data_IF_553801857880
#
_entry.id   IF_553801857880
#
_cell.length_a   1.000
_cell.length_b   1.000
_cell.length_c   1.000
_cell.angle_alpha   90.00
_cell.angle_beta   90.00
_cell.angle_gamma   90.00
#
_symmetry.space_group_name_H-M   'P 1'
#
loop_
_entity.id
_entity.type
_entity.pdbx_description
1 polymer ?
#
# COMPACT_ATOMS: atom_id res chain seq x y z
N UNK A 1 -6.96 26.34 -6.25
CA UNK A 1 -8.04 24.94 -5.90
C UNK A 1 -7.02 24.13 -5.43
N UNK A 2 -7.88 23.94 -4.38
CA UNK A 2 -7.26 22.31 -3.57
C UNK A 2 -7.34 21.08 -4.19
N UNK A 3 -6.72 20.30 -3.68
CA UNK A 3 -6.34 19.06 -4.16
C UNK A 3 -6.11 18.22 -2.93
N UNK A 4 -6.53 17.17 -2.64
CA UNK A 4 -6.68 15.74 -1.78
C UNK A 4 -5.24 15.13 -2.17
N UNK A 5 -4.44 14.79 -1.11
CA UNK A 5 -3.86 14.13 -0.88
C UNK A 5 -3.67 12.64 -0.46
N UNK A 6 -3.83 11.41 -1.27
CA UNK A 6 -3.91 10.02 -0.68
C UNK A 6 -2.82 9.29 -1.09
N UNK A 7 -2.15 8.66 -0.11
CA UNK A 7 -1.48 7.60 -0.15
C UNK A 7 -1.77 6.66 -1.11
N UNK A 8 -0.41 6.48 -2.82
CA UNK A 8 -0.86 5.65 -3.58
C UNK A 8 -1.57 5.92 -4.31
N UNK A 9 -2.31 7.68 -4.48
CA UNK A 9 -3.44 8.09 -5.42
C UNK A 9 -2.69 9.10 -6.04
N UNK A 10 -2.71 9.71 -7.28
CA UNK A 10 -2.52 11.17 -7.97
C UNK A 10 -3.45 12.27 -7.12
N UNK A 11 -2.87 13.13 -6.74
CA UNK A 11 -3.64 13.85 -6.47
C UNK A 11 -4.42 14.84 -7.06
N UNK A 12 -5.91 14.85 -6.02
CA UNK A 12 -7.43 14.75 -7.38
C UNK A 12 -8.00 15.99 -6.66
N UNK A 13 -9.11 16.49 -7.16
CA UNK A 13 -10.14 16.83 -6.54
C UNK A 13 -10.87 16.30 -5.41
N UNK A 14 -11.08 17.45 -4.23
CA UNK A 14 -11.59 16.95 -3.15
C UNK A 14 -12.80 16.68 -3.27
N UNK A 15 -13.68 15.75 -2.31
CA UNK A 15 -14.64 15.25 -2.66
C UNK A 15 -15.86 16.33 -1.38
N UNK A 16 -16.79 15.99 -1.16
CA UNK A 16 -18.07 16.40 -0.79
C UNK A 16 -17.87 16.69 1.29
N UNK A 17 -17.38 15.58 1.37
CA UNK A 17 -16.56 14.96 2.53
C UNK A 17 -15.42 15.93 3.17
N UNK A 18 -14.75 15.98 2.07
CA UNK A 18 -13.26 16.83 2.10
C UNK A 18 -13.79 18.45 2.29
N UNK A 19 -14.94 18.54 1.13
CA UNK A 19 -15.20 19.85 1.58
C UNK A 19 -15.77 20.27 2.53
N UNK A 20 -16.33 19.92 3.64
CA UNK A 20 -16.77 19.73 4.54
C UNK A 20 -16.14 19.90 5.78
N UNK A 21 -14.69 19.27 5.95
CA UNK A 21 -13.55 19.53 6.27
C UNK A 21 -12.87 20.62 6.29
N UNK A 22 -12.98 21.18 4.93
CA UNK A 22 -11.58 22.00 4.56
C UNK A 22 -12.42 22.81 5.21
N UNK A 23 -13.46 23.31 5.18
CA UNK A 23 -14.55 24.53 5.45
C UNK A 23 -14.57 24.60 7.10
N UNK A 24 -14.76 24.01 7.71
CA UNK A 24 -14.13 23.66 9.16
C UNK A 24 -12.75 24.28 9.45
N UNK A 25 -11.77 23.88 8.85
CA UNK A 25 -10.34 24.04 9.00
C UNK A 25 -10.36 25.57 8.87
N UNK A 26 -10.83 26.40 7.39
CA UNK A 26 -11.09 27.47 7.29
C UNK A 26 -11.41 28.59 7.93
N UNK A 27 -12.91 28.15 8.59
CA UNK A 27 -13.87 29.23 9.79
C UNK A 27 -12.55 29.08 10.85
N UNK A 28 -11.80 28.04 11.64
CA UNK A 28 -11.07 28.12 12.66
C UNK A 28 -9.98 28.85 12.45
N UNK A 29 -9.02 28.93 11.07
CA UNK A 29 -8.01 29.56 10.62
C UNK A 29 -8.16 30.62 10.99
N UNK A 30 -9.63 31.49 10.32
CA UNK A 30 -9.99 32.49 10.18
C UNK A 30 -10.38 33.10 11.34
N UNK A 31 -10.71 32.25 12.42
CA UNK A 31 -10.57 32.63 14.31
C UNK A 31 -9.24 32.94 15.04
N UNK A 32 -8.60 31.76 14.23
CA UNK A 32 -6.78 31.65 14.97
C UNK A 32 -5.86 32.86 14.76
N UNK A 33 -5.87 33.33 12.82
CA UNK A 33 -4.63 33.78 12.60
C UNK A 33 -4.81 35.45 13.60
N UNK A 34 -6.07 36.22 13.61
CA UNK A 34 -5.85 37.30 14.51
C UNK A 34 -5.18 36.87 15.77
N UNK A 35 -5.33 36.19 16.49
CA UNK A 35 -5.09 35.41 17.76
C UNK A 35 -3.34 35.15 18.05
N UNK A 36 -2.81 34.01 16.44
CA UNK A 36 -1.53 34.28 16.29
C UNK A 36 -0.79 35.76 16.34
N UNK A 37 -1.33 36.20 15.27
CA UNK A 37 -0.77 37.28 15.15
C UNK A 37 -0.56 38.52 16.32
N UNK A 38 -1.46 38.64 17.48
CA UNK A 38 -0.95 39.20 18.30
C UNK A 38 0.07 38.63 19.32
N UNK A 39 -0.21 37.02 19.73
CA UNK A 39 0.99 36.41 20.34
C UNK A 39 2.25 35.87 19.72
N UNK A 40 2.78 36.38 18.72
CA UNK A 40 3.93 35.86 17.79
C UNK A 40 4.83 34.90 18.93
N UNK A 41 5.42 35.15 20.20
CA UNK A 41 6.00 34.22 21.07
C UNK A 41 5.36 32.97 21.29
N UNK A 42 4.25 32.53 21.12
CA UNK A 42 4.00 31.28 21.74
C UNK A 42 2.89 30.57 20.35
N UNK A 43 3.79 31.13 19.09
CA UNK A 43 3.55 29.73 18.05
C UNK A 43 4.00 28.67 18.10
N UNK A 44 2.96 27.53 18.38
CA UNK A 44 3.65 26.05 18.80
C UNK A 44 4.30 25.57 17.89
N UNK A 45 5.66 24.96 18.29
CA UNK A 45 6.44 24.23 16.83
C UNK A 45 5.96 22.70 17.21
N UNK A 46 5.43 22.35 15.58
CA UNK A 46 4.59 21.21 15.87
C UNK A 46 5.99 19.86 16.12
N UNK A 47 7.47 20.79 16.41
CA UNK A 47 8.40 19.39 16.12
C UNK A 47 8.98 18.74 17.64
N UNK A 48 8.34 19.88 18.79
CA UNK A 48 9.24 19.63 20.34
C UNK A 48 7.90 19.76 21.01
N UNK A 49 7.50 18.74 21.95
CA UNK A 49 6.24 19.11 22.88
C UNK A 49 4.97 19.35 22.55
N UNK A 50 4.00 19.31 23.66
CA UNK A 50 2.67 18.93 23.32
C UNK A 50 2.18 20.14 22.08
N UNK A 51 1.28 19.19 21.46
CA UNK A 51 0.57 19.55 20.12
C UNK A 51 -0.35 20.98 20.14
N UNK A 52 -0.24 22.00 20.01
CA UNK A 52 -1.75 23.10 20.12
C UNK A 52 -3.02 22.03 19.28
N UNK A 53 -4.12 22.36 19.68
CA UNK A 53 -5.16 21.36 18.74
C UNK A 53 -5.99 22.78 19.13
N UNK A 54 -7.66 22.31 18.15
CA UNK A 54 -8.87 23.13 18.53
C UNK A 54 -9.64 22.30 18.29
N UNK A 55 -10.51 22.31 19.42
CA UNK A 55 -11.54 21.04 19.44
C UNK A 55 -12.55 21.28 19.85
N UNK A 56 -13.64 20.41 19.65
CA UNK A 56 -15.10 21.00 19.76
C UNK A 56 -15.47 20.35 20.76
N UNK A 57 -15.96 20.96 21.65
CA UNK A 57 -17.23 20.26 22.59
C UNK A 57 -18.30 19.66 22.40
N UNK A 58 -18.67 19.09 23.27
CA UNK A 58 -20.26 18.66 23.18
C UNK A 58 -21.52 19.58 22.98
N UNK A 59 -20.96 21.19 23.44
CA UNK A 59 -21.66 21.73 23.41
C UNK A 59 -21.60 22.79 21.77
N UNK A 60 -21.05 21.71 20.83
CA UNK A 60 -20.42 22.73 19.24
C UNK A 60 -19.28 23.92 19.58
N UNK A 61 -19.31 24.22 20.78
CA UNK A 61 -18.12 25.36 20.99
C UNK A 61 -16.87 25.11 20.53
N UNK A 62 -15.90 25.50 20.51
CA UNK A 62 -14.47 25.40 19.65
C UNK A 62 -13.88 26.15 21.25
N UNK A 63 -12.71 25.53 21.71
CA UNK A 63 -11.54 26.17 22.50
C UNK A 63 -10.39 25.21 22.14
N UNK A 64 -8.76 26.08 22.99
CA UNK A 64 -7.60 25.40 22.78
C UNK A 64 -7.83 24.74 23.36
N UNK A 65 -6.71 23.73 22.97
CA UNK A 65 -6.54 22.55 23.83
C UNK A 65 -5.06 22.38 23.51
N UNK A 66 -4.07 21.23 24.46
CA UNK A 66 -2.47 21.00 23.80
C UNK A 66 -2.76 19.69 24.10
N UNK A 67 -2.82 18.48 23.09
CA UNK A 67 -2.19 16.88 22.80
C UNK A 67 -0.69 16.59 23.02
N UNK A 68 -0.68 15.87 23.58
CA UNK A 68 0.96 15.04 23.70
C UNK A 68 0.90 14.38 22.22
N UNK A 69 1.85 14.20 21.29
CA UNK A 69 1.35 13.77 20.06
C UNK A 69 1.96 12.23 21.01
N UNK A 70 0.74 10.86 20.72
CA UNK A 70 1.61 9.72 21.09
C UNK A 70 2.26 9.11 19.74
N UNK A 71 3.45 8.99 20.00
CA UNK A 71 4.48 8.47 19.40
C UNK A 71 3.46 6.43 19.22
N UNK A 72 2.76 6.64 17.88
CA UNK A 72 2.58 4.89 17.28
C UNK A 72 3.82 4.64 17.12
N UNK A 73 4.26 4.08 18.23
CA UNK A 73 4.91 2.52 17.71
C UNK A 73 3.95 1.50 17.35
N UNK A 74 3.62 1.65 16.13
CA UNK A 74 3.07 0.85 15.21
C UNK A 74 3.51 -0.45 15.58
N UNK A 75 2.91 -1.37 16.63
CA UNK A 75 2.78 -2.86 16.27
C UNK A 75 2.30 -3.20 15.41
N UNK A 76 2.96 -3.87 14.49
CA UNK A 76 2.51 -3.95 13.21
C UNK A 76 1.40 -5.49 13.64
N UNK A 77 0.38 -5.63 13.63
CA UNK A 77 -0.59 -6.47 13.91
C UNK A 77 -0.12 -8.32 13.15
N UNK A 78 0.06 -8.87 13.34
CA UNK A 78 0.21 -10.49 12.50
C UNK A 78 -1.83 -10.41 11.54
N UNK A 79 -0.71 -10.27 10.29
CA UNK A 79 -1.62 -9.66 9.05
C UNK A 79 -2.40 -11.81 8.67
N UNK A 80 -4.01 -11.72 8.64
CA UNK A 80 -4.77 -12.54 8.74
C UNK A 80 -4.74 -13.05 7.20
N UNK A 81 -5.00 -14.57 7.27
CA UNK A 81 -5.24 -15.16 6.24
C UNK A 81 -6.32 -14.67 5.60
N UNK A 82 -6.44 -14.16 3.90
CA UNK A 82 -7.46 -13.80 3.53
C UNK A 82 -8.30 -14.88 2.28
N UNK A 83 -7.41 -15.93 1.93
CA UNK A 83 -7.62 -17.15 0.77
C UNK A 83 -9.05 -18.30 1.51
N UNK A 84 -10.50 -17.92 1.15
CA UNK A 84 -11.36 -18.81 1.54
C UNK A 84 -10.69 -20.37 1.59
N UNK A 85 -11.16 -21.41 2.21
CA UNK A 85 -10.65 -22.51 2.38
C UNK A 85 -11.43 -23.59 0.97
N UNK A 86 -11.80 -22.94 0.24
CA UNK A 86 -12.19 -23.44 -0.96
C UNK A 86 -10.76 -23.49 -2.50
N UNK A 87 -10.36 -22.16 -2.02
CA UNK A 87 -9.42 -21.92 -3.14
C UNK A 87 -8.25 -22.61 -2.51
N UNK A 88 -8.13 -22.40 -1.55
CA UNK A 88 -6.86 -23.53 -0.75
C UNK A 88 -6.93 -24.70 -0.92
N UNK A 89 -7.86 -25.48 -1.00
CA UNK A 89 -7.95 -27.10 -1.62
C UNK A 89 -7.92 -27.41 -2.86
N UNK A 90 -8.10 -25.98 -3.58
CA UNK A 90 -8.19 -26.32 -5.27
C UNK A 90 -6.40 -26.34 -5.10
N UNK A 91 -5.74 -25.46 -4.76
CA UNK A 91 -4.40 -25.06 -4.91
C UNK A 91 -3.91 -26.19 -4.40
N UNK A 92 -3.81 -26.65 -3.31
CA UNK A 92 -3.09 -27.89 -2.54
C UNK A 92 -3.40 -29.34 -2.74
N UNK A 93 -4.37 -29.21 -4.22
CA UNK A 93 -4.66 -30.18 -5.15
C UNK A 93 -3.59 -30.84 -6.28
N UNK A 94 -2.79 -29.55 -6.49
CA UNK A 94 -1.70 -29.88 -7.66
C UNK A 94 -0.26 -29.81 -7.11
N UNK A 95 0.11 -30.31 -7.77
CA UNK A 95 1.71 -30.93 -7.89
C UNK A 95 2.90 -30.09 -7.52
N UNK A 96 3.83 -30.38 -6.97
CA UNK A 96 4.47 -29.61 -6.25
C UNK A 96 5.72 -29.72 -7.51
N UNK A 97 6.25 -28.51 -8.11
CA UNK A 97 6.90 -28.43 -9.16
C UNK A 97 8.39 -28.38 -8.98
N UNK A 98 9.69 -28.00 -9.03
CA UNK A 98 10.85 -28.20 -8.68
C UNK A 98 11.45 -26.72 -9.35
N UNK A 99 10.75 -25.98 -9.01
CA UNK A 99 11.00 -24.65 -9.66
C UNK A 99 11.26 -23.60 -8.60
N UNK A 100 11.46 -22.67 -8.70
CA UNK A 100 12.24 -21.26 -7.93
C UNK A 100 11.39 -20.07 -8.83
N UNK A 101 10.65 -19.07 -7.80
CA UNK A 101 10.54 -18.02 -8.29
C UNK A 101 10.93 -16.80 -7.97
N UNK A 102 11.27 -15.89 -8.28
CA UNK A 102 11.40 -14.29 -7.97
C UNK A 102 10.56 -13.61 -7.73
N UNK A 103 9.67 -13.21 -6.71
CA UNK A 103 8.75 -12.05 -6.71
C UNK A 103 8.99 -10.86 -5.90
N UNK A 104 9.40 -10.08 -7.04
CA UNK A 104 9.38 -8.88 -6.92
C UNK A 104 8.10 -7.96 -7.03
N UNK A 105 8.72 -6.22 -6.31
CA UNK A 105 7.51 -5.62 -6.61
C UNK A 105 8.02 -4.14 -6.89
N UNK A 106 7.22 -3.16 -7.39
CA UNK A 106 7.60 -1.42 -7.33
C UNK A 106 5.95 -0.77 -7.80
N UNK A 107 6.12 0.15 -7.56
CA UNK A 107 4.96 1.11 -8.08
C UNK A 107 5.59 1.94 -9.60
N UNK A 108 4.78 2.01 -10.34
CA UNK A 108 4.94 2.64 -11.51
C UNK A 108 4.89 3.92 -11.23
N UNK A 109 5.48 4.90 -12.24
CA UNK A 109 5.54 6.21 -12.09
C UNK A 109 4.43 6.83 -12.73
N UNK A 110 3.51 6.13 -13.36
CA UNK A 110 2.54 7.00 -14.45
C UNK A 110 1.32 5.92 -13.56
N UNK A 111 0.11 7.05 -13.28
CA UNK A 111 -0.83 6.79 -12.96
C UNK A 111 -2.00 5.96 -13.84
N UNK A 112 -2.72 5.00 -13.39
CA UNK A 112 -3.95 4.73 -13.90
C UNK A 112 -4.97 4.89 -13.31
N UNK A 113 -6.05 5.16 -14.42
CA UNK A 113 -7.22 5.25 -13.90
C UNK A 113 -8.19 4.67 -14.30
N UNK A 114 -9.11 3.36 -13.61
CA UNK A 114 -10.79 2.98 -14.15
C UNK A 114 -11.42 3.14 -14.85
N UNK A 115 -11.98 4.45 -14.77
CA UNK A 115 -13.07 5.16 -15.45
C UNK A 115 -12.33 6.57 -15.39
N UNK A 116 -13.53 7.66 -16.15
CA UNK A 116 -13.04 8.85 -16.10
C UNK A 116 -13.37 9.86 -14.90
N UNK A 117 -14.16 9.35 -14.19
CA UNK A 117 -14.29 9.69 -12.58
C UNK A 117 -13.51 9.39 -11.75
N UNK A 118 -13.13 8.01 -11.35
CA UNK A 118 -12.45 7.60 -10.58
C UNK A 118 -11.25 8.27 -10.30
N UNK A 119 -10.45 8.09 -9.17
CA UNK A 119 -9.45 8.96 -8.60
C UNK A 119 -8.14 7.99 -9.04
N UNK A 120 -7.28 8.32 -10.22
CA UNK A 120 -6.20 8.04 -10.40
C UNK A 120 -5.46 7.39 -9.49
N UNK A 121 -4.76 6.66 -9.73
CA UNK A 121 -2.96 5.31 -8.84
C UNK A 121 -2.20 5.14 -9.00
N UNK A 122 -1.10 5.14 -8.24
CA UNK A 122 0.18 4.68 -8.54
C UNK A 122 -0.17 3.12 -8.88
N UNK A 123 0.08 2.35 -9.47
CA UNK A 123 -0.24 1.23 -9.18
C UNK A 123 1.00 0.07 -8.54
N UNK A 124 0.49 -0.95 -7.86
CA UNK A 124 1.86 -1.44 -7.40
C UNK A 124 1.97 -2.52 -8.21
N UNK A 125 2.85 -2.70 -9.00
CA UNK A 125 3.23 -3.91 -10.00
C UNK A 125 3.81 -4.57 -8.84
N UNK A 126 3.44 -6.66 -9.59
CA UNK A 126 4.41 -7.66 -8.89
C UNK A 126 4.68 -8.36 -10.02
N UNK A 127 5.47 -8.94 -10.07
CA UNK A 127 6.18 -9.61 -11.00
C UNK A 127 6.78 -10.98 -10.16
N UNK A 128 6.37 -12.23 -11.12
CA UNK A 128 6.78 -13.32 -10.76
C UNK A 128 8.24 -13.85 -12.13
N UNK A 129 9.16 -14.62 -11.59
CA UNK A 129 10.11 -14.56 -12.39
C UNK A 129 10.43 -16.38 -11.80
N UNK A 130 10.83 -16.92 -13.35
CA UNK A 130 11.45 -18.14 -12.71
C UNK A 130 12.91 -17.70 -12.50
N UNK A 131 13.39 -18.31 -11.43
CA UNK A 131 15.18 -17.92 -10.90
C UNK A 131 16.05 -18.43 -12.43
N UNK A 132 15.74 -19.42 -12.78
CA UNK A 132 16.67 -20.50 -13.54
C UNK A 132 16.84 -20.00 -14.83
N UNK A 133 15.56 -19.33 -15.30
CA UNK A 133 15.79 -18.87 -16.91
C UNK A 133 15.46 -17.32 -17.31
N UNK A 134 15.10 -16.74 -15.90
CA UNK A 134 15.33 -15.26 -16.08
C UNK A 134 13.36 -14.70 -16.48
N UNK A 135 12.81 -15.73 -16.98
CA UNK A 135 11.69 -15.90 -17.62
C UNK A 135 10.54 -14.93 -16.32
N UNK A 136 9.93 -14.07 -16.72
CA UNK A 136 8.45 -13.61 -16.38
C UNK A 136 7.13 -14.25 -17.11
N UNK A 137 7.00 -15.02 -15.42
CA UNK A 137 5.87 -15.82 -15.99
C UNK A 137 4.67 -15.02 -15.13
N UNK A 138 4.47 -14.07 -14.94
CA UNK A 138 3.83 -13.70 -13.91
C UNK A 138 3.70 -12.18 -14.07
N UNK A 139 2.28 -11.14 -14.31
CA UNK A 139 2.50 -9.85 -14.10
C UNK A 139 1.08 -9.41 -13.63
N UNK A 140 1.14 -8.55 -12.34
CA UNK A 140 -0.13 -8.03 -11.96
C UNK A 140 -0.03 -6.78 -11.42
N UNK A 141 -1.07 -5.80 -11.86
CA UNK A 141 -1.39 -4.56 -11.26
C UNK A 141 -1.94 -4.42 -10.67
N UNK A 142 -1.81 -3.87 -8.99
CA UNK A 142 -2.30 -3.76 -8.25
C UNK A 142 -2.58 -2.28 -7.57
N UNK A 143 -3.58 -2.49 -7.01
CA UNK A 143 -4.16 -0.78 -6.41
C UNK A 143 -3.55 -1.13 -4.88
N UNK A 144 -3.59 0.10 -4.29
CA UNK A 144 -2.72 -0.46 -2.85
C UNK A 144 -3.96 -0.40 -1.71
N UNK A 145 -4.85 -0.10 -1.99
CA UNK A 145 -6.08 -0.38 -1.50
C UNK A 145 -6.09 -2.52 -1.08
N UNK A 146 -5.92 -2.64 0.24
CA UNK A 146 -6.47 -3.67 0.73
C UNK A 146 -5.25 -5.00 -0.04
N UNK A 147 -3.83 -4.45 0.17
CA UNK A 147 -2.76 -5.01 -0.99
C UNK A 147 -2.20 -6.21 -0.37
N UNK A 148 -2.18 -6.61 1.29
CA UNK A 148 -2.35 -7.82 1.96
C UNK A 148 -3.03 -9.15 1.52
N UNK A 149 -4.63 -8.63 1.04
CA UNK A 149 -5.65 -9.58 0.90
C UNK A 149 -5.14 -9.69 -0.74
N UNK A 150 -4.55 -8.94 -1.70
CA UNK A 150 -4.57 -9.00 -3.11
C UNK A 150 -3.40 -9.27 -3.29
N UNK A 151 -2.26 -9.77 -2.53
CA UNK A 151 -1.00 -9.87 -2.96
C UNK A 151 -1.10 -11.42 -2.42
N UNK A 152 -2.06 -11.82 -0.98
CA UNK A 152 -2.56 -13.59 -1.43
C UNK A 152 -3.34 -14.03 -1.92
N UNK A 153 -4.17 -13.48 -2.71
CA UNK A 153 -4.92 -13.65 -4.06
C UNK A 153 -4.08 -13.83 -5.37
N UNK A 154 -3.16 -13.09 -6.04
CA UNK A 154 -2.50 -12.82 -6.54
C UNK A 154 -1.40 -14.62 -7.14
N UNK A 155 -0.95 -14.87 -5.43
CA UNK A 155 0.00 -16.13 -5.29
C UNK A 155 -1.07 -16.89 -5.80
N UNK A 156 -1.88 -17.18 -5.21
CA UNK A 156 -2.87 -18.25 -5.55
C UNK A 156 -3.39 -17.99 -7.03
N UNK A 157 -3.62 -16.90 -7.55
CA UNK A 157 -3.64 -17.22 -8.98
C UNK A 157 -2.71 -17.53 -10.04
N UNK A 158 -1.02 -16.77 -9.69
CA UNK A 158 0.16 -17.43 -9.88
C UNK A 158 0.17 -18.93 -9.90
N UNK A 159 -0.03 -19.87 -8.73
CA UNK A 159 -0.25 -20.90 -8.36
C UNK A 159 -0.89 -21.62 -9.81
N UNK A 160 -2.17 -21.50 -9.66
CA UNK A 160 -3.80 -21.46 -10.64
C UNK A 160 -2.66 -21.82 -12.55
N UNK A 161 -2.14 -20.57 -13.06
CA UNK A 161 -1.76 -20.23 -13.99
C UNK A 161 -0.40 -21.39 -13.78
N UNK A 162 0.08 -21.16 -13.19
CA UNK A 162 1.63 -22.44 -13.55
C UNK A 162 0.85 -24.04 -13.60
N UNK A 163 -0.96 -23.93 -13.06
CA UNK A 163 -0.90 -25.28 -12.91
C UNK A 163 -0.04 -26.25 -11.94
N UNK A 164 0.33 -25.90 -10.77
CA UNK A 164 1.22 -26.34 -9.94
C UNK A 164 1.66 -25.55 -8.98
N UNK A 165 2.32 -25.82 -7.66
CA UNK A 165 2.82 -25.10 -6.89
C UNK A 165 4.81 -25.39 -6.98
N UNK A 166 5.16 -23.86 -6.54
CA UNK A 166 6.40 -23.47 -6.85
C UNK A 166 6.80 -24.10 -5.31
N UNK A 167 8.21 -25.14 -5.21
CA UNK A 167 8.88 -25.72 -4.67
C UNK A 167 9.41 -24.64 -3.56
N UNK A 168 10.08 -23.21 -4.33
CA UNK A 168 10.35 -22.20 -3.33
C UNK A 168 9.98 -20.98 -4.35
N UNK A 169 10.02 -19.74 -3.28
CA UNK A 169 9.58 -18.51 -3.54
C UNK A 169 10.73 -17.58 -3.05
N UNK A 170 11.43 -16.17 -3.79
CA UNK A 170 12.34 -15.21 -3.10
C UNK A 170 11.92 -14.35 -3.16
N UNK A 171 11.53 -13.90 -2.46
CA UNK A 171 11.04 -12.17 -2.26
C UNK A 171 12.61 -11.23 -1.41
N UNK A 172 11.88 -10.05 -2.16
CA UNK A 172 13.40 -8.54 -1.67
C UNK A 172 12.08 -7.70 -1.06
N UNK A 173 10.93 -7.61 -1.41
CA UNK A 173 10.15 -6.52 -0.39
C UNK A 173 9.69 -7.48 1.09
N UNK A 174 10.07 -6.45 2.26
CA UNK A 174 9.30 -6.96 3.40
C UNK A 174 7.59 -6.92 3.25
N UNK A 175 7.28 -6.01 2.57
CA UNK A 175 5.79 -5.92 2.51
C UNK A 175 5.42 -7.39 1.67
N UNK A 176 5.92 -7.57 1.13
CA UNK A 176 5.66 -8.93 0.11
C UNK A 176 5.42 -10.00 1.02
N UNK A 177 6.94 -10.38 1.76
CA UNK A 177 7.23 -11.47 2.44
C UNK A 177 5.88 -11.70 3.89
N UNK A 178 5.54 -10.01 4.34
CA UNK A 178 4.92 -10.00 5.45
C UNK A 178 3.53 -10.57 4.92
N UNK A 179 2.75 -10.15 4.15
CA UNK A 179 1.69 -10.25 3.67
C UNK A 179 1.19 -11.65 3.21
N UNK A 180 2.52 -12.50 2.27
CA UNK A 180 2.74 -13.62 2.07
C UNK A 180 2.32 -14.88 3.21
N UNK A 181 3.32 -14.79 4.02
CA UNK A 181 3.30 -15.50 5.53
C UNK A 181 2.29 -16.54 5.84
N UNK A 182 0.90 -15.82 6.12
CA UNK A 182 -0.24 -16.76 6.29
C UNK A 182 -0.45 -17.82 5.36
N UNK A 183 -0.32 -17.25 4.26
CA UNK A 183 -0.81 -18.07 2.97
C UNK A 183 0.28 -19.38 2.34
N UNK A 184 1.75 -19.09 2.60
CA UNK A 184 2.69 -19.64 2.97
C UNK A 184 2.70 -20.70 3.81
N UNK A 185 2.83 -20.60 5.45
CA UNK A 185 2.41 -21.56 5.97
C UNK A 185 1.13 -22.60 5.53
N UNK A 186 0.28 -22.22 4.64
CA UNK A 186 -0.46 -23.82 4.47
C UNK A 186 -0.16 -24.18 3.39
N UNK A 187 0.93 -23.89 2.42
CA UNK A 187 1.31 -24.75 1.32
C UNK A 187 2.71 -24.91 1.20
N UNK A 188 3.01 -26.39 0.54
CA UNK A 188 4.54 -26.54 0.80
C UNK A 188 5.16 -26.04 -0.42
N UNK A 189 5.44 -25.10 0.43
CA UNK A 189 6.36 -23.93 -0.72
C UNK A 189 7.31 -23.14 0.92
N UNK A 190 8.04 -23.23 0.66
CA UNK A 190 9.76 -22.63 1.23
C UNK A 190 9.59 -21.10 0.39
N UNK A 191 9.05 -20.14 1.14
CA UNK A 191 9.67 -18.62 0.91
C UNK A 191 11.34 -18.03 1.82
N UNK A 192 11.60 -17.55 1.10
CA UNK A 192 13.06 -16.85 1.66
C UNK A 192 12.84 -15.23 0.91
N UNK A 193 13.17 -14.41 2.38
CA UNK A 193 13.22 -13.22 2.38
C UNK A 193 14.98 -12.99 2.18
N UNK A 194 14.81 -12.18 0.54
CA UNK A 194 16.86 -12.17 0.22
C UNK A 194 17.15 -10.34 -0.46
N UNK A 195 18.04 -10.61 0.37
CA UNK A 195 17.97 -8.89 -0.06
C UNK A 195 18.11 -8.28 -1.44
N UNK A 196 17.92 -9.04 -2.52
CA UNK A 196 18.72 -8.95 -4.13
C UNK A 196 17.57 -9.57 -4.64
N UNK A 197 16.95 -9.27 -5.93
CA UNK A 197 16.74 -10.71 -6.67
C UNK A 197 17.19 -10.48 -7.92
N UNK A 198 17.61 -11.33 -8.38
CA UNK A 198 18.64 -12.04 -9.60
C UNK A 198 18.04 -10.64 -11.19
N UNK A 199 16.77 -11.15 -11.24
CA UNK A 199 15.91 -10.53 -12.57
C UNK A 199 15.67 -9.28 -12.20
N UNK A 200 15.00 -9.19 -11.29
CA UNK A 200 14.17 -7.99 -10.73
C UNK A 200 14.26 -6.82 -11.91
N UNK A 201 15.29 -6.31 -12.02
CA UNK A 201 15.70 -4.89 -12.46
C UNK A 201 15.63 -4.88 -14.22
N UNK A 202 16.24 -6.31 -14.34
CA UNK A 202 15.97 -6.14 -15.91
C UNK A 202 14.69 -6.17 -16.47
N UNK A 203 13.63 -7.37 -15.50
CA UNK A 203 12.28 -7.43 -15.53
C UNK A 203 11.61 -5.76 -15.05
N UNK A 204 11.85 -5.40 -14.59
CA UNK A 204 10.97 -4.01 -14.18
C UNK A 204 11.72 -2.90 -15.57
N UNK A 205 12.75 -3.06 -15.96
CA UNK A 205 12.93 -1.61 -16.92
C UNK A 205 12.11 -2.45 -18.06
N UNK A 206 12.07 -3.28 -18.40
CA UNK A 206 11.20 -4.29 -19.93
C UNK A 206 9.61 -3.58 -19.75
N UNK A 207 9.42 -4.09 -18.28
CA UNK A 207 7.74 -3.72 -18.13
C UNK A 207 7.37 -2.32 -18.16
N UNK A 208 8.63 -1.34 -17.36
CA UNK A 208 8.23 0.19 -17.61
C UNK A 208 8.21 0.56 -19.09
N UNK A 209 9.17 0.52 -19.69
CA UNK A 209 9.08 0.75 -20.98
C UNK A 209 7.91 0.14 -22.04
N UNK A 210 7.43 -1.07 -21.56
CA UNK A 210 6.10 -1.26 -22.12
C UNK A 210 5.14 -0.27 -22.35
N UNK A 211 4.72 -0.04 -21.05
CA UNK A 211 4.08 0.87 -20.62
C UNK A 211 3.83 2.67 -21.30
N UNK A 212 5.36 3.05 -21.38
CA UNK A 212 5.22 4.41 -22.08
C UNK A 212 4.83 4.35 -23.49
N UNK A 213 4.70 3.42 -24.16
CA UNK A 213 4.17 2.99 -25.39
C UNK A 213 2.59 2.53 -25.96
N UNK A 214 2.20 2.41 -24.74
CA UNK A 214 0.56 2.30 -24.67
C UNK A 214 -0.55 3.42 -24.49
#
# INVERSE_FOLDING_TARGET
>A
MFRSFKPGYYPWLINDEEIEILNGLLEQIIELAPFIRQNKSNIPTAFEGPWFTRRLDQNQMWYNDYIEPALEHQTKQPIDLFINELDLKRVKRLKVADVTLEIGSFFASEPVQSEEDDRPFFPFVVIAMNKQTGMITFIELLQHDNLEENLQKLLIKLIHQLLSIPKQIEVESGQLHQALIPLIAQLPIRMNHVEALIHLEDAKEMVLSSMEHS
#
